data_IF_482060466401
#
_entry.id   IF_482060466401
#
_cell.length_a   1.000
_cell.length_b   1.000
_cell.length_c   1.000
_cell.angle_alpha   90.00
_cell.angle_beta   90.00
_cell.angle_gamma   90.00
#
_symmetry.space_group_name_H-M   'P 1'
#
loop_
_entity.id
_entity.type
_entity.pdbx_description
1 polymer ?
#
# COMPACT_ATOMS: atom_id res chain seq x y z
N UNK A 1 -13.80 -20.87 -30.88
CA UNK A 1 -13.88 -19.72 -29.96
C UNK A 1 -12.66 -19.61 -29.38
N UNK A 2 -11.98 -18.53 -28.90
CA UNK A 2 -10.72 -18.52 -28.46
C UNK A 2 -11.69 -18.18 -27.05
N UNK A 3 -11.45 -18.46 -25.41
CA UNK A 3 -11.91 -18.24 -24.54
C UNK A 3 -11.37 -17.18 -23.88
N UNK A 4 -12.57 -16.21 -24.07
CA UNK A 4 -11.57 -14.90 -23.87
C UNK A 4 -11.23 -14.87 -21.94
N UNK A 5 -10.48 -14.18 -21.21
CA UNK A 5 -9.77 -14.70 -20.31
C UNK A 5 -10.78 -13.39 -19.31
N UNK A 6 -11.51 -14.05 -17.82
CA UNK A 6 -12.23 -12.81 -17.40
C UNK A 6 -10.83 -12.20 -16.40
N UNK A 7 -10.87 -11.28 -15.99
CA UNK A 7 -10.22 -10.61 -14.94
C UNK A 7 -11.06 -9.72 -14.16
N UNK A 8 -10.88 -9.48 -13.05
CA UNK A 8 -11.35 -9.07 -11.93
C UNK A 8 -10.20 -7.88 -11.43
N UNK A 9 -10.45 -6.20 -11.81
CA UNK A 9 -9.92 -5.82 -11.09
C UNK A 9 -10.48 -5.14 -9.56
N UNK A 10 -9.96 -4.66 -8.25
CA UNK A 10 -10.09 -4.47 -7.01
C UNK A 10 -9.48 -2.78 -7.27
N UNK A 11 -10.83 -1.92 -6.99
CA UNK A 11 -10.66 -0.59 -7.00
C UNK A 11 -11.24 0.28 -8.05
N UNK A 12 -11.28 1.55 -7.85
CA UNK A 12 -12.15 2.72 -8.50
C UNK A 12 -11.63 3.71 -8.24
N UNK A 13 -10.31 3.75 -8.04
CA UNK A 13 -9.51 5.09 -8.57
C UNK A 13 -8.65 5.45 -9.18
N UNK A 14 -7.79 6.78 -9.66
CA UNK A 14 -7.38 7.29 -11.07
C UNK A 14 -6.24 5.62 -11.59
N UNK A 15 -5.62 4.86 -10.28
CA UNK A 15 -5.07 3.89 -10.76
C UNK A 15 -5.30 2.71 -11.66
N UNK A 16 -6.22 2.47 -11.23
CA UNK A 16 -7.29 1.37 -11.32
C UNK A 16 -8.11 1.70 -12.69
N UNK A 17 -8.49 3.25 -13.03
CA UNK A 17 -8.82 3.48 -14.53
C UNK A 17 -7.37 3.35 -15.54
N UNK A 18 -6.61 3.42 -15.07
CA UNK A 18 -5.34 3.22 -15.45
C UNK A 18 -5.18 1.57 -15.93
N UNK A 19 -5.21 0.78 -14.96
CA UNK A 19 -5.03 -0.53 -15.41
C UNK A 19 -6.37 -1.02 -16.59
N UNK A 20 -7.13 -0.70 -16.00
CA UNK A 20 -8.95 -1.15 -16.57
C UNK A 20 -8.53 -0.98 -18.33
N UNK A 21 -8.01 0.61 -18.18
CA UNK A 21 -7.75 1.01 -20.04
C UNK A 21 -6.59 0.45 -20.52
N UNK A 22 -5.49 -0.23 -19.54
CA UNK A 22 -4.11 -1.40 -19.82
C UNK A 22 -4.77 -2.96 -20.29
N UNK A 23 -5.30 -3.34 -19.21
CA UNK A 23 -6.43 -4.66 -19.39
C UNK A 23 -7.15 -4.89 -20.66
N UNK A 24 -8.04 -3.66 -21.12
CA UNK A 24 -9.02 -3.59 -22.51
C UNK A 24 -8.21 -3.41 -23.74
N UNK A 25 -7.35 -3.28 -24.13
CA UNK A 25 -6.23 -3.37 -24.88
C UNK A 25 -5.78 -4.71 -25.51
N UNK A 26 -5.80 -5.67 -24.98
CA UNK A 26 -6.00 -6.99 -25.36
C UNK A 26 -7.63 -7.59 -25.45
N UNK A 27 -7.96 -7.88 -26.66
CA UNK A 27 -9.29 -8.26 -27.08
C UNK A 27 -9.57 -9.37 -26.69
N UNK A 28 -8.57 -10.14 -26.27
CA UNK A 28 -9.61 -11.30 -25.64
C UNK A 28 -9.63 -11.62 -23.66
N UNK A 29 -9.67 -10.34 -23.04
CA UNK A 29 -9.68 -10.29 -21.83
C UNK A 29 -11.26 -9.49 -21.40
N UNK A 30 -12.00 -9.85 -20.73
CA UNK A 30 -13.73 -9.48 -20.36
C UNK A 30 -13.35 -8.73 -18.73
N UNK A 31 -13.41 -7.63 -18.03
CA UNK A 31 -13.14 -7.25 -17.15
C UNK A 31 -14.26 -6.94 -16.45
N UNK A 32 -14.08 -7.65 -15.43
CA UNK A 32 -14.87 -7.54 -14.26
C UNK A 32 -14.93 -6.34 -13.17
N UNK A 33 -14.98 -5.33 -12.64
CA UNK A 33 -14.30 -4.43 -11.45
C UNK A 33 -15.67 -4.24 -10.25
N UNK A 34 -14.55 -3.90 -9.35
CA UNK A 34 -15.32 -4.35 -8.03
C UNK A 34 -14.63 -3.10 -7.56
N UNK A 35 -15.54 -2.14 -6.92
CA UNK A 35 -15.57 -0.69 -5.37
C UNK A 35 -16.35 -0.14 -5.19
N UNK A 36 -16.17 0.44 -3.89
CA UNK A 36 -16.87 0.87 -2.95
C UNK A 36 -17.83 2.24 -3.39
N UNK A 37 -17.15 3.29 -4.93
CA UNK A 37 -17.45 3.96 -5.30
C UNK A 37 -17.70 3.64 -7.05
N UNK A 38 -18.47 4.14 -7.79
CA UNK A 38 -19.23 4.00 -9.32
C UNK A 38 -17.88 4.61 -10.21
N UNK A 39 -16.72 4.14 -10.51
CA UNK A 39 -15.73 5.05 -11.70
C UNK A 39 -16.80 4.91 -12.47
N UNK A 40 -17.14 6.06 -13.35
CA UNK A 40 -17.74 6.34 -14.86
C UNK A 40 -17.01 5.69 -15.81
N UNK A 41 -15.34 5.85 -15.71
CA UNK A 41 -14.33 5.45 -16.94
C UNK A 41 -14.12 4.06 -16.31
N UNK A 42 -14.30 3.57 -15.75
CA UNK A 42 -14.32 1.93 -15.18
C UNK A 42 -15.14 1.35 -15.71
N UNK A 43 -16.30 1.76 -15.12
CA UNK A 43 -17.96 1.09 -15.84
C UNK A 43 -17.65 1.41 -17.03
N UNK A 44 -17.26 1.91 -17.78
CA UNK A 44 -17.48 1.77 -19.72
C UNK A 44 -16.74 0.89 -20.02
N UNK A 45 -15.47 0.20 -19.28
CA UNK A 45 -14.83 -0.84 -19.48
C UNK A 45 -15.04 -2.12 -19.69
N UNK A 46 -15.67 -2.08 -17.94
CA UNK A 46 -16.13 -3.47 -17.27
C UNK A 46 -17.16 -3.71 -17.84
N UNK A 47 -17.25 -5.11 -18.41
CA UNK A 47 -18.38 -6.11 -18.44
C UNK A 47 -19.67 -6.07 -17.51
N UNK A 48 -19.12 -6.17 -16.07
CA UNK A 48 -20.41 -6.25 -14.84
C UNK A 48 -19.21 -5.37 -14.17
N UNK A 49 -19.92 -4.49 -13.17
CA UNK A 49 -19.18 -3.74 -12.09
C UNK A 49 -20.12 -4.04 -10.83
N UNK A 50 -19.60 -4.66 -9.85
CA UNK A 50 -19.68 -4.61 -8.47
C UNK A 50 -19.84 -3.66 -7.23
N UNK A 51 -20.48 -3.02 -7.04
CA UNK A 51 -20.29 -1.71 -6.54
C UNK A 51 -19.97 -2.48 -4.75
N UNK A 52 -19.38 -2.76 -4.02
CA UNK A 52 -19.11 -2.65 -2.22
C UNK A 52 -17.66 -2.80 -2.10
N UNK A 53 -17.65 -2.54 -0.99
CA UNK A 53 -15.93 -2.56 -0.07
C UNK A 53 -14.83 -3.21 -0.48
N UNK A 54 -14.10 -2.67 -1.44
CA UNK A 54 -12.78 -3.35 -1.38
C UNK A 54 -12.27 -4.26 -0.61
N UNK A 55 -12.43 -3.96 0.49
CA UNK A 55 -12.08 -5.09 1.49
C UNK A 55 -12.83 -6.32 2.09
N UNK A 56 -13.90 -6.65 1.37
CA UNK A 56 -15.68 -7.15 1.65
C UNK A 56 -14.56 -8.77 1.09
N UNK A 57 -14.05 -9.35 1.30
CA UNK A 57 -12.93 -10.45 0.78
C UNK A 57 -13.81 -11.52 0.19
N UNK A 58 -15.17 -11.59 1.22
CA UNK A 58 -15.80 -12.88 0.91
C UNK A 58 -16.48 -13.03 -0.18
N UNK A 59 -17.62 -11.40 -0.15
CA UNK A 59 -18.32 -11.04 -0.91
C UNK A 59 -17.64 -10.66 -2.58
N UNK A 60 -16.25 -10.50 -2.14
CA UNK A 60 -15.36 -10.64 -3.62
C UNK A 60 -15.18 -11.70 -4.17
N UNK A 61 -14.72 -12.44 -3.32
CA UNK A 61 -14.51 -13.54 -4.06
C UNK A 61 -15.28 -14.83 -4.43
N UNK A 62 -17.03 -14.44 -3.99
CA UNK A 62 -17.66 -15.46 -4.24
C UNK A 62 -18.63 -14.80 -5.15
N UNK A 63 -18.69 -13.37 -5.64
CA UNK A 63 -18.95 -12.75 -6.85
C UNK A 63 -18.33 -13.00 -7.96
N UNK A 64 -16.54 -13.03 -7.82
CA UNK A 64 -15.80 -13.42 -8.61
C UNK A 64 -15.86 -14.63 -9.46
N UNK A 65 -15.82 -15.64 -8.56
CA UNK A 65 -16.14 -16.94 -8.90
C UNK A 65 -17.36 -17.34 -9.28
N UNK A 66 -18.78 -16.36 -9.18
CA UNK A 66 -19.65 -16.50 -9.82
C UNK A 66 -19.94 -16.48 -11.41
N UNK A 67 -19.23 -14.92 -11.25
CA UNK A 67 -19.04 -14.83 -12.94
C UNK A 67 -17.33 -15.48 -13.79
N UNK A 68 -16.99 -16.90 -13.04
CA UNK A 68 -15.92 -17.52 -13.69
C UNK A 68 -14.55 -16.52 -14.13
N UNK A 69 -14.42 -15.50 -13.14
CA UNK A 69 -13.18 -15.27 -13.38
C UNK A 69 -11.79 -15.91 -13.46
N UNK A 70 -11.35 -15.50 -13.43
CA UNK A 70 -9.58 -16.77 -13.95
C UNK A 70 -8.78 -16.04 -12.99
N UNK A 71 -8.61 -14.78 -13.76
CA UNK A 71 -7.05 -13.77 -12.66
C UNK A 71 -7.65 -12.53 -11.95
N UNK A 72 -7.36 -11.79 -10.73
CA UNK A 72 -7.64 -10.85 -10.41
C UNK A 72 -6.30 -9.84 -10.12
N UNK A 73 -6.67 -8.65 -10.37
CA UNK A 73 -5.56 -7.14 -10.27
C UNK A 73 -6.25 -6.57 -9.14
N UNK A 74 -5.02 -6.04 -8.09
CA UNK A 74 -5.66 -5.91 -6.50
C UNK A 74 -5.36 -4.50 -7.06
N UNK A 75 -5.44 -2.99 -7.07
CA UNK A 75 -4.75 -2.07 -7.03
C UNK A 75 -4.71 -1.61 -6.15
N UNK A 76 -5.15 -1.25 -4.77
CA UNK A 76 -5.22 -0.63 -3.29
C UNK A 76 -4.51 -1.29 -2.39
N UNK A 77 -4.44 -0.71 -1.27
CA UNK A 77 -3.37 -1.43 -0.71
C UNK A 77 -4.26 -2.09 0.69
N UNK A 78 -5.20 -1.25 0.83
CA UNK A 78 -6.17 -1.83 1.97
C UNK A 78 -6.95 -3.38 1.71
N UNK A 79 -7.37 -3.41 0.50
CA UNK A 79 -7.57 -5.06 -0.23
C UNK A 79 -6.40 -6.04 0.54
N UNK A 80 -5.41 -5.62 -0.12
CA UNK A 80 -3.91 -6.61 0.24
C UNK A 80 -4.07 -6.73 1.56
N UNK A 81 -4.05 -5.85 2.91
CA UNK A 81 -4.00 -6.05 4.03
C UNK A 81 -5.53 -6.58 4.42
N UNK A 82 -6.36 -6.74 4.02
CA UNK A 82 -7.64 -7.54 4.12
C UNK A 82 -7.68 -9.41 3.49
N UNK A 83 -6.53 -9.37 2.87
CA UNK A 83 -6.46 -10.43 2.41
C UNK A 83 -7.33 -10.73 1.56
N UNK A 84 -7.68 -9.86 0.79
CA UNK A 84 -8.76 -10.17 -0.82
C UNK A 84 -8.36 -11.32 -1.91
N UNK A 85 -7.04 -11.21 -1.35
CA UNK A 85 -5.93 -11.80 -2.65
C UNK A 85 -6.01 -13.41 -2.51
N UNK A 86 -5.68 -13.48 -0.88
CA UNK A 86 -6.02 -14.87 -0.03
C UNK A 86 -6.82 -15.28 -0.17
N UNK A 87 -8.05 -14.59 -0.29
CA UNK A 87 -9.61 -15.42 -0.37
C UNK A 87 -9.77 -15.68 -1.47
N UNK A 88 -9.55 -14.91 -2.84
CA UNK A 88 -9.68 -15.37 -4.03
C UNK A 88 -8.72 -16.36 -4.45
N UNK A 89 -7.69 -16.23 -3.84
CA UNK A 89 -6.86 -17.50 -4.63
C UNK A 89 -7.26 -19.02 -3.51
N UNK A 90 -8.02 -18.54 -2.60
CA UNK A 90 -8.55 -19.88 -2.10
C UNK A 90 -9.95 -21.10 -2.60
N UNK A 91 -10.26 -19.38 -3.55
CA UNK A 91 -11.42 -19.91 -4.29
C UNK A 91 -10.86 -20.08 -6.01
N UNK A 92 -10.01 -20.63 -6.22
CA UNK A 92 -9.12 -20.83 -7.49
C UNK A 92 -8.95 -19.79 -8.57
N UNK A 93 -8.82 -18.53 -8.15
CA UNK A 93 -9.03 -17.39 -9.13
C UNK A 93 -7.04 -17.06 -8.38
N UNK A 94 -6.83 -16.89 -10.04
CA UNK A 94 -4.91 -16.67 -9.99
C UNK A 94 -5.03 -14.97 -9.22
N UNK A 95 -4.23 -14.60 -8.73
CA UNK A 95 -4.01 -13.03 -8.22
C UNK A 95 -2.30 -12.08 -9.05
N UNK A 96 -2.32 -11.32 -10.01
CA UNK A 96 -1.38 -10.72 -9.84
C UNK A 96 -1.12 -9.68 -9.07
N UNK A 97 -1.21 -9.64 -7.59
CA UNK A 97 -1.06 -8.93 -6.48
C UNK A 97 -0.15 -9.87 -5.47
N UNK A 98 0.05 -8.99 -4.41
CA UNK A 98 1.10 -9.82 -3.28
C UNK A 98 -0.47 -10.44 -2.44
N UNK A 99 -0.14 -11.50 -2.14
CA UNK A 99 -0.61 -12.03 -0.82
C UNK A 99 -0.49 -11.08 0.43
N UNK A 100 -1.60 -11.57 1.28
CA UNK A 100 -1.66 -10.56 2.64
C UNK A 100 0.10 -10.15 3.29
N UNK A 101 0.74 -11.68 3.23
CA UNK A 101 1.74 -11.78 3.81
C UNK A 101 2.66 -10.68 3.38
N UNK A 102 2.76 -11.27 2.05
CA UNK A 102 4.11 -10.48 0.67
C UNK A 102 3.61 -8.78 1.17
N UNK A 103 2.25 -8.56 1.07
CA UNK A 103 1.62 -6.99 0.93
C UNK A 103 2.63 -6.35 2.36
N UNK A 104 2.68 -6.92 3.64
CA UNK A 104 3.07 -6.50 4.90
C UNK A 104 4.29 -5.52 4.60
N UNK A 105 5.19 -5.84 3.12
CA UNK A 105 6.16 -4.90 3.24
C UNK A 105 5.63 -3.18 2.80
N UNK A 106 4.59 -3.21 2.58
CA UNK A 106 3.41 -1.86 2.46
C UNK A 106 2.82 -1.72 3.49
N UNK A 107 2.27 -2.62 4.01
CA UNK A 107 1.18 -2.65 5.00
C UNK A 107 1.74 -2.10 6.52
N UNK A 108 2.93 -2.67 6.42
CA UNK A 108 3.55 -2.48 7.34
C UNK A 108 5.31 -1.79 7.82
N UNK A 109 5.24 -0.16 8.18
CA UNK A 109 6.78 0.63 7.86
C UNK A 109 7.36 -0.50 8.56
N UNK A 110 7.22 -0.81 9.55
CA UNK A 110 8.55 -1.51 10.62
C UNK A 110 8.22 -3.09 10.54
N UNK A 111 7.56 -3.87 9.58
CA UNK A 111 8.56 -4.61 8.81
C UNK A 111 9.60 -4.89 7.71
N UNK A 112 9.12 -3.58 6.81
CA UNK A 112 9.82 -3.18 5.60
C UNK A 112 11.00 -2.92 6.66
N UNK A 113 11.33 -1.64 7.48
CA UNK A 113 12.25 -1.31 7.58
C UNK A 113 13.51 -2.69 8.28
N UNK A 114 12.60 -3.66 9.32
CA UNK A 114 13.25 -4.87 9.88
C UNK A 114 14.13 -5.24 8.76
N UNK A 115 13.24 -5.67 7.35
CA UNK A 115 13.40 -6.19 6.21
C UNK A 115 14.87 -5.61 5.47
N UNK A 116 14.86 -4.45 5.39
CA UNK A 116 16.24 -3.17 5.09
C UNK A 116 17.16 -3.78 5.75
N UNK A 117 16.90 -3.44 6.78
CA UNK A 117 18.20 -3.83 8.15
C UNK A 117 19.20 -5.10 7.89
N UNK A 118 17.82 -5.72 8.16
CA UNK A 118 18.14 -7.11 7.92
C UNK A 118 19.11 -7.83 6.75
N UNK A 119 18.53 -7.56 5.88
CA UNK A 119 19.40 -7.85 4.44
C UNK A 119 20.17 -6.66 4.02
N UNK A 120 20.78 -5.59 4.48
CA UNK A 120 21.36 -4.76 4.67
C UNK A 120 21.05 -4.11 3.22
N UNK A 121 19.85 -3.96 2.71
CA UNK A 121 19.79 -3.65 1.96
C UNK A 121 20.09 -1.54 1.62
N UNK A 122 20.76 -1.42 0.41
CA UNK A 122 21.82 -0.28 0.27
C UNK A 122 20.70 0.91 0.12
N UNK A 123 20.84 1.75 1.09
CA UNK A 123 20.04 3.24 0.96
C UNK A 123 19.03 3.09 2.08
N UNK A 124 19.05 2.53 3.08
CA UNK A 124 18.51 1.74 3.77
C UNK A 124 18.68 3.14 5.00
N UNK A 125 17.57 4.36 5.62
CA UNK A 125 17.65 5.20 6.17
C UNK A 125 17.64 4.13 7.77
N UNK A 126 18.58 5.39 8.76
CA UNK A 126 18.79 4.93 9.93
C UNK A 126 17.02 5.59 10.67
N UNK A 127 16.78 4.80 11.41
CA UNK A 127 15.32 4.80 11.56
C UNK A 127 14.94 4.08 13.18
N UNK A 128 14.65 4.54 13.88
CA UNK A 128 13.84 3.99 15.18
C UNK A 128 12.62 4.12 16.00
N UNK A 129 12.03 3.10 16.21
CA UNK A 129 10.71 3.22 16.92
C UNK A 129 10.47 3.40 18.20
N UNK A 130 9.76 4.60 18.78
CA UNK A 130 9.79 5.10 19.86
C UNK A 130 8.08 4.86 20.48
N UNK A 131 8.20 4.44 21.91
CA UNK A 131 6.68 4.84 22.93
C UNK A 131 6.89 5.93 23.95
N UNK A 132 8.25 6.29 23.97
CA UNK A 132 8.52 7.33 24.79
C UNK A 132 9.26 8.76 24.58
N UNK A 133 9.03 9.56 24.72
CA UNK A 133 9.43 11.12 24.69
C UNK A 133 10.91 11.20 24.87
N UNK A 134 11.26 10.43 26.18
CA UNK A 134 13.12 10.89 26.30
C UNK A 134 13.53 10.57 25.37
N UNK A 135 13.80 8.60 25.07
CA UNK A 135 14.90 8.09 24.23
C UNK A 135 14.17 8.64 22.92
N UNK A 136 13.14 9.10 22.81
CA UNK A 136 12.57 9.77 21.34
C UNK A 136 13.94 10.90 21.08
N UNK A 137 14.01 11.88 21.99
CA UNK A 137 14.56 13.11 21.65
C UNK A 137 16.26 12.65 21.50
N UNK A 138 16.55 12.09 22.42
CA UNK A 138 18.02 11.78 22.13
C UNK A 138 18.95 11.11 20.85
N UNK A 139 17.25 10.03 20.63
CA UNK A 139 17.44 9.99 19.05
C UNK A 139 17.49 11.15 18.00
N UNK A 140 16.32 11.78 17.93
CA UNK A 140 16.36 13.15 17.13
C UNK A 140 17.61 14.22 17.54
N UNK A 141 18.06 14.14 18.97
CA UNK A 141 19.45 14.67 18.95
C UNK A 141 20.52 14.35 18.02
N UNK A 142 20.64 12.76 17.73
CA UNK A 142 22.09 12.58 17.47
C UNK A 142 22.03 12.59 15.73
N UNK A 143 20.52 12.62 15.48
CA UNK A 143 20.62 12.60 13.78
C UNK A 143 20.52 14.10 13.47
N UNK A 144 20.16 14.91 14.12
CA UNK A 144 19.71 16.20 13.74
C UNK A 144 18.73 16.79 13.02
N UNK A 145 18.72 16.41 11.56
CA UNK A 145 17.25 16.74 10.89
C UNK A 145 16.63 15.20 10.60
N UNK A 146 15.72 15.66 11.03
CA UNK A 146 14.77 14.17 10.80
C UNK A 146 13.13 14.25 10.67
N UNK A 147 12.81 13.08 9.92
CA UNK A 147 11.19 12.54 9.83
C UNK A 147 10.54 11.98 10.85
N UNK A 148 9.35 12.64 11.60
CA UNK A 148 8.58 12.14 12.32
C UNK A 148 6.82 11.47 11.37
N UNK A 149 7.07 10.32 12.21
CA UNK A 149 5.72 9.57 11.59
C UNK A 149 5.11 8.58 12.54
N UNK A 150 3.70 8.62 12.51
CA UNK A 150 2.91 7.61 13.19
C UNK A 150 3.37 6.30 12.22
N UNK A 151 3.11 5.21 13.33
CA UNK A 151 3.26 4.13 12.80
C UNK A 151 2.30 3.37 11.92
N UNK A 152 1.16 3.70 12.45
CA UNK A 152 -0.10 3.76 11.55
C UNK A 152 -0.71 4.45 10.49
N UNK A 153 -1.60 3.72 10.23
CA UNK A 153 -1.97 4.47 8.05
C UNK A 153 -3.16 5.62 8.95
N UNK A 154 -2.05 7.03 8.17
CA UNK A 154 -3.13 8.40 8.93
C UNK A 154 -3.29 8.80 7.20
N UNK A 155 -3.32 7.89 6.26
CA UNK A 155 -4.12 8.51 5.08
C UNK A 155 -3.19 9.43 3.94
N UNK A 156 -1.57 9.18 4.46
CA UNK A 156 -0.51 10.10 3.70
C UNK A 156 -0.20 11.34 4.45
N UNK A 157 -1.27 11.59 5.76
CA UNK A 157 -1.41 12.85 6.01
C UNK A 157 -0.43 13.20 7.56
N UNK A 158 0.04 11.91 8.00
CA UNK A 158 1.17 11.81 9.45
C UNK A 158 2.35 12.01 9.39
N UNK A 159 3.26 12.32 8.98
CA UNK A 159 4.68 12.45 8.36
C UNK A 159 4.67 14.16 7.95
N UNK A 160 5.50 14.62 9.11
CA UNK A 160 6.46 15.81 9.74
C UNK A 160 7.88 15.73 9.34
N UNK A 161 8.12 16.85 8.51
CA UNK A 161 9.77 16.36 8.21
C UNK A 161 10.26 17.71 8.81
N UNK A 162 12.04 17.67 9.17
CA UNK A 162 12.71 19.12 9.32
C UNK A 162 13.04 20.18 8.55
N UNK A 163 12.62 21.04 8.69
CA UNK A 163 12.54 22.49 7.81
C UNK A 163 11.22 22.67 7.22
N UNK A 164 10.36 21.76 6.74
CA UNK A 164 9.28 21.89 6.12
C UNK A 164 8.40 22.32 7.23
N UNK A 165 8.11 21.28 8.18
CA UNK A 165 7.27 20.91 9.44
C UNK A 165 7.69 21.49 10.62
N UNK A 166 8.65 21.38 10.89
CA UNK A 166 8.99 21.98 12.14
C UNK A 166 10.57 22.41 12.40
N UNK A 167 10.68 23.24 13.17
CA UNK A 167 12.57 23.53 13.34
C UNK A 167 13.05 22.77 14.61
N UNK A 168 14.16 22.45 14.20
CA UNK A 168 14.92 21.98 15.56
C UNK A 168 14.43 20.70 16.28
N UNK A 169 15.19 20.33 17.38
CA UNK A 169 14.54 19.23 18.28
C UNK A 169 13.26 19.75 18.81
N UNK A 170 13.09 20.86 19.27
CA UNK A 170 11.75 20.70 20.26
C UNK A 170 10.49 21.23 19.25
N UNK A 171 10.57 21.47 18.01
CA UNK A 171 9.78 21.26 17.10
C UNK A 171 8.89 20.20 16.82
N UNK A 172 10.32 19.05 16.38
CA UNK A 172 10.10 17.79 16.30
C UNK A 172 9.77 16.81 17.52
N UNK A 173 9.65 17.51 18.78
CA UNK A 173 9.61 16.81 20.29
C UNK A 173 8.32 17.42 20.01
N UNK A 174 7.74 18.64 20.31
CA UNK A 174 6.05 18.49 20.04
C UNK A 174 5.25 17.78 19.45
N UNK A 175 5.26 17.30 17.97
CA UNK A 175 4.83 16.21 17.10
C UNK A 175 5.01 15.23 17.94
N UNK A 176 6.08 14.56 18.48
CA UNK A 176 6.35 13.66 19.18
C UNK A 176 5.65 12.98 20.31
N UNK A 177 5.33 14.47 21.18
CA UNK A 177 4.31 14.52 22.36
C UNK A 177 3.10 14.32 21.67
N UNK A 178 2.52 15.15 20.78
CA UNK A 178 1.13 15.12 20.04
C UNK A 178 0.79 13.76 19.18
N UNK A 179 1.61 13.34 18.85
CA UNK A 179 1.21 11.65 18.61
C UNK A 179 1.17 11.20 19.58
N UNK A 180 1.97 10.64 20.50
CA UNK A 180 1.85 9.83 22.05
C UNK A 180 0.53 10.45 22.58
N UNK A 181 0.34 11.20 22.91
CA UNK A 181 -0.92 11.66 23.68
C UNK A 181 -1.97 11.52 23.08
N UNK A 182 -2.35 12.47 22.28
CA UNK A 182 -3.37 11.69 20.92
C UNK A 182 -3.67 10.74 20.37
N UNK A 183 -2.93 9.39 20.26
CA UNK A 183 -2.84 8.06 19.83
C UNK A 183 -3.04 8.42 18.55
N UNK A 184 -1.85 9.17 17.65
CA UNK A 184 -2.12 9.46 16.09
C UNK A 184 -1.65 8.13 15.43
N UNK A 185 -2.65 7.23 15.02
CA UNK A 185 -1.49 6.15 14.30
C UNK A 185 -1.24 5.01 15.56
N UNK A 186 -1.82 5.26 16.44
CA UNK A 186 -1.22 4.24 17.34
C UNK A 186 -0.22 5.20 18.72
N UNK A 187 -0.21 3.94 19.46
CA UNK A 187 0.72 4.77 20.31
C UNK A 187 2.48 4.76 20.26
N UNK A 188 2.65 5.11 19.56
CA UNK A 188 3.88 4.88 18.96
C UNK A 188 4.78 5.48 18.11
N UNK A 189 5.69 6.36 17.74
CA UNK A 189 6.15 6.96 16.98
C UNK A 189 7.42 6.34 15.85
N UNK A 190 8.09 6.28 14.64
CA UNK A 190 8.81 6.07 13.78
C UNK A 190 9.77 7.29 13.86
N UNK A 191 10.82 7.36 14.12
CA UNK A 191 12.28 8.35 13.37
C UNK A 191 12.55 8.30 12.77
N UNK A 192 13.08 9.36 11.39
CA UNK A 192 13.99 8.93 10.83
C UNK A 192 14.81 9.68 10.25
N UNK A 193 16.17 9.65 9.79
CA UNK A 193 17.02 10.76 9.17
C UNK A 193 15.91 11.53 7.78
N UNK A 194 16.88 12.81 7.80
CA UNK A 194 16.12 13.23 6.75
C UNK A 194 16.70 12.78 5.99
N UNK A 195 16.42 12.78 4.45
CA UNK A 195 16.94 12.44 2.95
C UNK A 195 16.85 13.65 2.60
N UNK A 196 18.03 14.07 1.78
CA UNK A 196 17.89 15.40 0.64
C UNK A 196 18.57 14.89 -0.17
N UNK A 197 17.51 15.09 -1.57
CA UNK A 197 17.71 14.72 -2.66
C UNK A 197 16.48 14.63 -3.62
N UNK A 198 16.62 14.08 -4.98
CA UNK A 198 15.56 13.63 -6.08
C UNK A 198 14.61 12.61 -5.87
N UNK A 199 13.51 12.95 -5.79
CA UNK A 199 12.47 11.78 -5.61
C UNK A 199 12.00 11.14 -6.50
N UNK A 200 12.58 9.49 -6.78
CA UNK A 200 11.93 9.29 -7.68
C UNK A 200 11.21 8.20 -7.50
N UNK A 201 10.13 6.94 -8.26
CA UNK A 201 9.84 6.16 -8.39
C UNK A 201 9.92 5.03 -8.91
N UNK A 202 10.83 3.82 -8.90
CA UNK A 202 11.02 2.57 -9.46
C UNK A 202 9.73 1.79 -9.38
N UNK A 203 9.09 1.20 -10.21
CA UNK A 203 7.95 -0.18 -10.38
C UNK A 203 8.49 -0.71 -11.08
N UNK A 204 8.24 -2.40 -10.34
CA UNK A 204 8.59 -3.56 -11.21
C UNK A 204 7.49 -4.65 -11.13
N UNK A 205 7.40 -5.28 -11.91
CA UNK A 205 6.76 -6.62 -12.03
C UNK A 205 7.52 -7.74 -10.98
N UNK A 206 6.73 -8.82 -10.11
CA UNK A 206 7.84 -9.29 -9.42
C UNK A 206 6.93 -10.91 -9.58
N UNK A 207 7.46 -11.46 -9.78
CA UNK A 207 6.84 -13.28 -9.27
C UNK A 207 6.68 -14.37 -8.52
N UNK A 208 7.62 -13.55 -7.74
CA UNK A 208 8.43 -13.94 -6.32
C UNK A 208 9.70 -14.83 -5.92
N UNK A 209 10.31 -14.43 -7.65
CA UNK A 209 11.39 -15.08 -7.70
C UNK A 209 12.13 -14.26 -9.10
N UNK A 210 11.63 -13.28 -9.85
CA UNK A 210 12.34 -13.12 -10.57
C UNK A 210 11.30 -11.31 -10.89
N UNK A 211 12.33 -10.54 -10.98
CA UNK A 211 12.02 -8.85 -11.31
C UNK A 211 11.94 -8.36 -12.60
N UNK A 212 10.88 -7.26 -13.26
CA UNK A 212 10.96 -7.16 -14.30
C UNK A 212 10.80 -5.87 -14.27
N UNK A 213 11.21 -4.97 -14.12
CA UNK A 213 11.44 -3.19 -14.28
C UNK A 213 9.88 -2.67 -15.31
N UNK A 214 9.57 -1.68 -14.71
CA UNK A 214 8.67 -1.16 -15.92
C UNK A 214 9.03 -0.19 -16.41
#
# INVERSE_FOLDING_TARGET
MLVSMKVLLVGGGAREHALALALAKNPDTELYAVAHNRNPGIARIAKDYLLEKETNADKIAEWAKSKGVKMAVVGPEAPLEAGVTDKLAAAGIDCASPSKKAAEIETSKQFMRKLMVKYKIPGSVKCEVFDGARDARKYIESLGAVAVKPIGLTGGKGVRVSGDHFKGTDGAMDYVKEILSKGIGGTKVLIEEKLEGEEFTIQAFCDGKEIYPM
#
